data_IF_977088712094
#
_entry.id   IF_977088712094
#
_cell.length_a   1.000
_cell.length_b   1.000
_cell.length_c   1.000
_cell.angle_alpha   90.00
_cell.angle_beta   90.00
_cell.angle_gamma   90.00
#
_symmetry.space_group_name_H-M   'P 1'
#
loop_
_entity.id
_entity.type
_entity.pdbx_description
1 polymer ?
#
# COMPACT_ATOMS: atom_id res chain seq x y z
N UNK A 1 1.46 -11.01 -11.34
CA UNK A 1 -0.22 -11.93 -11.74
C UNK A 1 -0.36 -11.87 -13.21
N UNK A 2 -0.36 -13.19 -13.86
CA UNK A 2 -0.48 -13.33 -15.30
C UNK A 2 -2.47 -13.35 -15.02
N UNK A 3 -3.10 -12.62 -15.98
CA UNK A 3 -4.27 -12.24 -16.05
C UNK A 3 -5.19 -12.68 -17.26
N UNK A 4 -4.27 -13.16 -18.36
CA UNK A 4 -4.67 -13.75 -19.68
C UNK A 4 -3.58 -14.38 -20.31
N UNK A 5 -3.59 -15.21 -21.28
CA UNK A 5 -3.05 -16.63 -22.37
C UNK A 5 -1.90 -15.51 -22.34
N UNK A 6 -2.17 -14.56 -23.42
CA UNK A 6 -0.91 -12.98 -23.78
C UNK A 6 -0.67 -12.49 -22.98
N UNK A 7 -0.35 -12.85 -21.54
CA UNK A 7 0.31 -12.06 -20.78
C UNK A 7 1.38 -13.27 -20.43
N UNK A 8 1.16 -14.75 -20.29
CA UNK A 8 2.15 -15.62 -19.99
C UNK A 8 3.73 -15.52 -20.73
N UNK A 9 4.23 -15.77 -21.96
CA UNK A 9 5.26 -15.74 -22.52
C UNK A 9 6.12 -14.51 -22.30
N UNK A 10 5.55 -13.26 -22.21
CA UNK A 10 6.29 -12.12 -21.21
C UNK A 10 6.32 -12.12 -20.00
N UNK A 11 5.79 -12.13 -19.01
CA UNK A 11 5.71 -12.43 -17.81
C UNK A 11 6.92 -13.99 -17.22
N UNK A 12 6.98 -13.96 -18.19
CA UNK A 12 8.39 -15.73 -18.18
C UNK A 12 9.49 -15.13 -18.46
N UNK A 13 9.39 -14.47 -19.53
CA UNK A 13 10.87 -13.71 -19.49
C UNK A 13 11.36 -12.93 -19.05
N UNK A 14 9.83 -12.08 -18.49
CA UNK A 14 10.52 -10.66 -17.35
C UNK A 14 11.30 -11.80 -15.66
N UNK A 15 9.92 -12.75 -15.21
CA UNK A 15 10.68 -13.49 -14.50
C UNK A 15 11.86 -14.20 -14.62
N UNK A 16 12.03 -14.75 -15.73
CA UNK A 16 13.54 -15.92 -16.04
C UNK A 16 14.72 -14.38 -16.32
N UNK A 17 14.64 -13.12 -16.76
CA UNK A 17 15.71 -12.38 -16.61
C UNK A 17 15.90 -11.87 -15.24
N UNK A 18 15.21 -11.97 -14.54
CA UNK A 18 14.99 -11.71 -13.33
C UNK A 18 15.43 -11.99 -11.97
N UNK A 19 16.15 -13.74 -12.51
CA UNK A 19 16.24 -14.94 -11.56
C UNK A 19 17.88 -15.95 -11.98
N UNK A 20 18.58 -15.51 -11.18
CA UNK A 20 19.88 -15.79 -10.82
C UNK A 20 20.21 -17.15 -11.33
N UNK A 21 19.34 -17.93 -11.30
CA UNK A 21 19.30 -19.12 -11.54
C UNK A 21 18.40 -19.33 -12.58
N UNK A 22 17.98 -18.96 -13.57
CA UNK A 22 17.09 -19.37 -14.60
C UNK A 22 15.77 -20.21 -14.80
N UNK A 23 15.64 -20.24 -13.03
CA UNK A 23 14.22 -20.94 -12.62
C UNK A 23 13.22 -19.96 -12.35
N UNK A 24 12.03 -20.70 -12.63
CA UNK A 24 10.91 -19.84 -12.79
C UNK A 24 9.89 -20.53 -11.44
N UNK A 25 8.66 -19.86 -10.86
CA UNK A 25 7.60 -20.72 -10.48
C UNK A 25 6.06 -20.17 -11.05
N UNK A 26 5.49 -21.06 -11.21
CA UNK A 26 4.20 -20.82 -11.86
C UNK A 26 2.92 -21.26 -10.70
N UNK A 27 2.80 -20.88 -10.36
CA UNK A 27 1.55 -21.36 -9.24
C UNK A 27 0.24 -20.90 -9.35
N UNK A 28 -0.80 -21.30 -8.72
CA UNK A 28 -2.41 -20.52 -8.76
C UNK A 28 -2.27 -19.30 -8.18
N UNK A 29 -2.94 -18.55 -8.11
CA UNK A 29 -3.42 -17.46 -7.54
C UNK A 29 -4.34 -17.52 -6.46
N UNK A 30 -3.80 -17.26 -5.07
CA UNK A 30 -4.54 -17.11 -4.24
C UNK A 30 -5.71 -16.06 -3.86
N UNK A 31 -6.49 -16.17 -4.32
CA UNK A 31 -7.27 -15.15 -4.42
C UNK A 31 -8.13 -15.02 -2.56
N UNK A 32 -7.73 -13.73 -1.88
CA UNK A 32 -8.14 -13.76 -0.69
C UNK A 32 -7.41 -12.67 0.04
N UNK A 33 -7.96 -12.17 1.63
CA UNK A 33 -7.52 -11.19 2.06
C UNK A 33 -6.19 -11.67 2.51
N UNK A 34 -5.17 -10.68 2.81
CA UNK A 34 -4.41 -11.14 2.83
C UNK A 34 -3.74 -10.37 4.35
N UNK A 35 -3.04 -10.91 5.13
CA UNK A 35 -1.96 -10.92 6.24
C UNK A 35 -0.61 -11.02 6.25
N UNK A 36 -0.44 -9.91 7.00
CA UNK A 36 0.82 -10.28 7.92
C UNK A 36 1.00 -10.78 8.88
N UNK A 37 1.77 -11.69 9.56
CA UNK A 37 1.83 -12.57 10.49
C UNK A 37 3.05 -12.75 11.09
N UNK A 38 3.40 -12.16 12.53
CA UNK A 38 4.83 -12.24 13.02
C UNK A 38 4.61 -12.78 14.34
N UNK A 39 5.70 -13.59 14.78
CA UNK A 39 5.84 -14.45 16.15
C UNK A 39 7.32 -14.58 16.41
N UNK A 40 7.32 -14.95 17.89
CA UNK A 40 8.47 -14.79 18.07
C UNK A 40 8.50 -16.43 19.09
N UNK A 41 9.57 -17.08 18.65
CA UNK A 41 9.49 -18.36 19.37
C UNK A 41 10.42 -18.50 20.61
N UNK A 42 10.51 -19.12 21.77
CA UNK A 42 11.36 -18.92 22.96
C UNK A 42 10.26 -20.34 23.60
N UNK A 43 11.77 -21.43 23.67
CA UNK A 43 11.42 -22.21 24.86
C UNK A 43 9.95 -23.16 24.47
N UNK A 44 9.92 -23.60 23.28
CA UNK A 44 8.88 -24.23 22.53
C UNK A 44 7.20 -23.63 22.54
N UNK A 45 7.44 -21.99 23.27
CA UNK A 45 6.48 -21.27 22.68
C UNK A 45 6.39 -20.59 21.46
N UNK A 46 5.34 -20.30 21.03
CA UNK A 46 5.11 -19.37 19.77
C UNK A 46 4.39 -17.98 20.08
N UNK A 47 4.77 -16.64 20.28
CA UNK A 47 4.39 -15.35 20.87
C UNK A 47 4.12 -14.74 19.55
N UNK A 48 2.45 -14.77 19.29
CA UNK A 48 2.53 -13.96 17.59
C UNK A 48 2.49 -11.94 18.57
N UNK A 49 3.44 -11.72 17.60
CA UNK A 49 3.76 -10.36 17.99
C UNK A 49 3.60 -9.18 16.77
N UNK A 50 2.32 -9.74 16.28
CA UNK A 50 1.99 -8.20 14.85
C UNK A 50 1.31 -9.45 14.15
N UNK A 51 0.21 -8.88 14.11
CA UNK A 51 -1.19 -9.08 12.93
C UNK A 51 -1.75 -8.09 12.21
N UNK A 52 -1.39 -8.18 10.82
CA UNK A 52 -1.99 -6.73 10.17
C UNK A 52 -2.50 -7.37 8.59
N UNK A 53 -3.31 -6.24 8.41
CA UNK A 53 -4.28 -6.28 7.37
C UNK A 53 -3.18 -5.96 6.19
N UNK A 54 -2.72 -6.56 5.27
CA UNK A 54 -2.08 -5.91 4.39
C UNK A 54 -2.82 -5.00 2.89
N UNK A 55 -2.45 -4.37 2.58
CA UNK A 55 -3.22 -3.29 1.74
C UNK A 55 -2.52 -3.21 0.34
N UNK A 56 -3.00 -4.10 -0.66
CA UNK A 56 -1.85 -4.77 -1.79
C UNK A 56 -2.85 -4.33 -2.88
N UNK A 57 -2.08 -3.84 -3.68
CA UNK A 57 -3.05 -3.02 -4.89
C UNK A 57 -2.54 -3.01 -6.50
N UNK A 58 -3.24 -2.63 -6.82
CA UNK A 58 -2.51 -2.40 -8.52
C UNK A 58 -2.13 -3.82 -9.82
N UNK A 59 -2.91 -4.74 -9.69
CA UNK A 59 -2.68 -5.59 -10.95
C UNK A 59 -2.25 -5.40 -11.92
N UNK A 60 -1.20 -6.31 -12.76
CA UNK A 60 -0.90 -7.38 -12.21
C UNK A 60 0.62 -7.23 -11.18
N UNK A 61 0.71 -6.14 -10.35
CA UNK A 61 1.58 -6.10 -9.32
C UNK A 61 1.34 -6.53 -8.26
N UNK A 62 2.11 -6.83 -7.07
CA UNK A 62 1.82 -6.56 -5.93
C UNK A 62 2.51 -5.62 -5.04
N UNK A 63 1.66 -4.52 -4.79
CA UNK A 63 2.19 -3.48 -4.41
C UNK A 63 1.56 -3.01 -3.28
N UNK A 64 2.54 -3.46 -2.18
CA UNK A 64 2.01 -2.71 -0.51
C UNK A 64 2.21 -1.49 -0.36
N UNK A 65 0.94 -0.83 -0.54
CA UNK A 65 0.36 0.68 -0.39
C UNK A 65 0.28 0.85 1.50
N UNK A 66 0.78 -0.08 2.56
CA UNK A 66 0.09 -0.18 3.58
C UNK A 66 0.56 -1.50 4.16
N UNK A 67 -0.37 -1.21 5.62
CA UNK A 67 -1.02 -2.19 6.01
C UNK A 67 -1.33 -1.52 7.66
N UNK A 68 -2.56 -2.16 7.96
CA UNK A 68 -3.18 -2.07 9.53
C UNK A 68 -3.29 -3.21 10.59
N UNK A 69 -2.84 -2.12 11.53
CA UNK A 69 -2.82 -3.13 12.84
C UNK A 69 -3.40 -3.09 14.07
N UNK A 70 -3.90 -3.95 14.99
CA UNK A 70 -3.98 -5.53 15.00
C UNK A 70 -4.88 -5.23 13.54
N UNK A 71 -4.93 -6.49 13.16
CA UNK A 71 -5.97 -6.95 12.07
C UNK A 71 -7.47 -7.03 12.75
N UNK A 72 -9.03 -6.85 11.75
CA UNK A 72 -9.78 -7.26 12.71
C UNK A 72 -10.54 -8.50 12.17
N UNK A 73 -10.77 -9.47 12.94
CA UNK A 73 -10.97 -10.64 12.30
C UNK A 73 -12.31 -11.51 13.50
N UNK A 74 -13.20 -11.42 13.23
CA UNK A 74 -13.67 -13.03 13.88
C UNK A 74 -12.67 -14.00 14.38
N UNK A 75 -12.99 -14.35 15.39
CA UNK A 75 -12.33 -15.51 16.03
C UNK A 75 -11.41 -16.35 15.61
N UNK A 76 -12.54 -17.28 15.12
CA UNK A 76 -11.82 -18.12 13.92
C UNK A 76 -11.12 -18.59 13.26
N UNK A 77 -11.69 -17.38 12.47
CA UNK A 77 -10.46 -16.97 11.11
C UNK A 77 -9.19 -16.66 12.02
N UNK A 78 -9.21 -15.84 12.80
CA UNK A 78 -8.32 -15.45 13.48
C UNK A 78 -6.79 -16.64 13.81
N UNK A 79 -7.08 -17.22 14.75
CA UNK A 79 -7.04 -18.77 15.08
C UNK A 79 -6.32 -19.63 14.75
N UNK A 80 -7.64 -20.06 12.64
CA UNK A 80 -7.57 -21.04 12.15
C UNK A 80 -5.76 -20.44 11.44
N UNK A 81 -5.82 -18.88 10.70
CA UNK A 81 -4.55 -18.09 10.37
C UNK A 81 -3.86 -18.29 11.40
N UNK A 82 -3.50 -18.15 12.73
CA UNK A 82 -2.18 -18.49 13.40
C UNK A 82 -1.83 -20.13 13.62
N UNK A 83 -2.89 -21.00 13.39
CA UNK A 83 -2.31 -22.46 13.74
C UNK A 83 -1.79 -22.92 12.67
N UNK A 84 -2.56 -22.45 11.11
CA UNK A 84 -1.65 -22.66 9.66
C UNK A 84 -0.32 -22.25 9.63
N UNK A 85 -0.41 -21.09 10.08
CA UNK A 85 1.26 -20.13 10.47
C UNK A 85 2.10 -21.07 11.31
N UNK A 86 1.32 -21.17 12.44
CA UNK A 86 2.50 -22.31 13.48
C UNK A 86 2.56 -23.82 13.25
N UNK A 87 2.08 -24.12 12.38
CA UNK A 87 2.35 -26.05 11.44
C UNK A 87 3.52 -25.66 10.11
N UNK A 88 2.96 -24.54 9.79
CA UNK A 88 4.27 -24.11 8.77
C UNK A 88 5.12 -23.82 9.22
N UNK A 89 5.92 -23.26 10.54
CA UNK A 89 7.19 -22.81 10.92
C UNK A 89 7.62 -24.09 11.52
N UNK A 90 7.14 -24.80 11.69
CA UNK A 90 7.24 -26.29 12.50
C UNK A 90 7.48 -27.41 11.44
N UNK A 91 6.90 -26.89 10.00
CA UNK A 91 7.33 -27.88 9.47
C UNK A 91 8.84 -27.50 8.17
N UNK A 92 8.92 -26.29 8.41
CA UNK A 92 10.38 -25.50 8.17
C UNK A 92 11.60 -25.74 9.23
N UNK A 93 11.02 -26.03 10.26
CA UNK A 93 12.14 -26.69 11.00
C UNK A 93 12.09 -25.40 12.12
N UNK A 94 11.38 -23.98 12.06
CA UNK A 94 11.63 -23.37 13.03
C UNK A 94 11.45 -23.38 14.39
N UNK A 95 12.27 -23.23 15.10
CA UNK A 95 12.24 -23.74 16.96
C UNK A 95 12.99 -22.88 17.86
N UNK A 96 13.34 -21.53 17.47
CA UNK A 96 13.96 -20.28 18.06
C UNK A 96 13.80 -19.43 17.33
N UNK A 97 13.80 -18.27 17.73
CA UNK A 97 13.89 -16.92 17.15
C UNK A 97 12.45 -15.74 16.42
N UNK A 98 12.69 -15.32 15.44
CA UNK A 98 11.55 -14.84 14.71
C UNK A 98 11.26 -15.58 13.38
N UNK A 99 9.70 -15.85 13.50
CA UNK A 99 9.33 -16.32 12.53
C UNK A 99 8.13 -15.03 11.43
N UNK A 100 8.29 -14.54 10.40
CA UNK A 100 6.79 -13.92 9.45
C UNK A 100 6.07 -15.08 9.07
N UNK A 101 4.87 -14.34 8.62
CA UNK A 101 4.08 -15.08 7.45
C UNK A 101 3.29 -14.20 6.42
N UNK A 102 3.80 -14.30 5.55
CA UNK A 102 2.55 -13.70 4.50
C UNK A 102 1.33 -14.79 3.93
N UNK A 103 0.23 -14.66 4.27
CA UNK A 103 -1.20 -15.29 4.80
C UNK A 103 -1.79 -14.85 3.61
N UNK A 104 -2.62 -15.92 3.24
CA UNK A 104 -3.70 -15.39 2.72
C UNK A 104 -5.02 -16.18 3.04
N UNK A 105 -6.48 -15.41 3.21
CA UNK A 105 -7.39 -16.14 3.88
C UNK A 105 -8.77 -16.61 2.28
N UNK A 106 -8.26 -17.24 1.78
CA UNK A 106 -9.16 -17.97 0.75
C UNK A 106 -10.34 -18.86 1.17
N UNK A 107 -11.54 -19.05 -0.12
CA UNK A 107 -12.32 -20.06 -0.51
C UNK A 107 -12.09 -20.95 0.37
N UNK A 108 -11.22 -21.30 -0.07
CA UNK A 108 -10.55 -22.55 0.77
C UNK A 108 -9.75 -22.61 1.76
N UNK A 109 -9.42 -21.97 2.84
CA UNK A 109 -8.99 -21.79 3.60
C UNK A 109 -7.41 -20.47 4.04
N UNK A 110 -6.86 -20.79 4.38
CA UNK A 110 -5.73 -19.84 4.89
C UNK A 110 -5.11 -20.70 4.69
N UNK A 111 -4.33 -19.96 3.74
CA UNK A 111 -3.09 -20.18 2.70
C UNK A 111 -1.86 -19.56 2.68
N UNK A 112 -0.26 -20.30 3.01
CA UNK A 112 0.96 -19.59 3.98
C UNK A 112 1.03 -19.19 1.92
N UNK A 113 1.33 -17.97 1.39
CA UNK A 113 2.73 -17.63 0.60
C UNK A 113 4.00 -17.75 0.44
N UNK A 114 4.16 -17.11 2.04
CA UNK A 114 5.98 -17.20 2.37
C UNK A 114 5.86 -17.39 4.18
N UNK A 115 6.92 -17.90 4.01
CA UNK A 115 7.60 -17.73 5.74
C UNK A 115 8.80 -17.30 6.05
N UNK A 116 9.47 -16.74 6.66
CA UNK A 116 10.64 -16.14 6.99
C UNK A 116 11.12 -16.14 8.40
N UNK A 117 12.59 -16.91 8.55
CA UNK A 117 13.09 -16.55 9.60
C UNK A 117 13.48 -15.72 10.35
N UNK A 118 13.09 -14.56 10.05
CA UNK A 118 13.27 -13.24 10.89
C UNK A 118 12.34 -12.29 11.16
N UNK A 119 12.58 -10.84 11.60
CA UNK A 119 11.43 -9.73 11.58
C UNK A 119 11.04 -9.28 9.96
N UNK A 120 9.70 -9.04 10.18
CA UNK A 120 9.33 -8.31 9.34
C UNK A 120 9.95 -7.31 9.13
N UNK A 121 10.21 -6.93 7.49
CA UNK A 121 10.75 -5.67 6.54
C UNK A 121 9.75 -4.73 6.73
N UNK A 122 10.18 -3.68 6.09
CA UNK A 122 9.42 -2.47 5.65
C UNK A 122 9.30 -1.83 7.14
N UNK A 123 8.24 -1.24 7.66
CA UNK A 123 8.00 -0.80 9.05
C UNK A 123 7.01 -1.05 10.26
N UNK A 124 7.01 -2.80 9.82
CA UNK A 124 5.70 -3.44 10.65
C UNK A 124 6.83 -3.64 12.53
N UNK A 125 7.75 -4.41 11.95
CA UNK A 125 8.14 -4.71 13.34
C UNK A 125 9.23 -4.10 14.11
N UNK A 126 9.50 -2.40 13.07
CA UNK A 126 11.02 -1.47 13.67
C UNK A 126 9.82 -0.53 14.37
N UNK A 127 8.28 -0.04 13.72
CA UNK A 127 7.57 0.74 13.60
C UNK A 127 6.17 0.73 14.31
N UNK A 128 5.26 0.16 13.58
CA UNK A 128 4.11 -0.05 13.38
C UNK A 128 3.60 -1.17 14.55
N UNK A 129 4.03 -2.03 15.13
CA UNK A 129 4.30 -3.35 16.05
C UNK A 129 4.57 -2.56 17.14
N UNK A 130 5.91 -1.88 17.36
CA UNK A 130 5.96 -1.38 19.05
C UNK A 130 4.95 0.04 19.57
N UNK A 131 4.29 0.57 18.29
CA UNK A 131 3.82 1.56 18.36
C UNK A 131 2.33 1.07 18.82
N UNK A 132 1.36 0.42 18.39
CA UNK A 132 0.45 -0.60 18.47
C UNK A 132 0.29 -0.99 19.39
N UNK A 133 1.17 -2.05 20.13
CA UNK A 133 1.58 -2.71 20.94
C UNK A 133 2.08 -2.42 22.43
N UNK A 134 3.05 -1.33 22.56
CA UNK A 134 3.99 -1.20 23.59
C UNK A 134 5.32 -1.74 24.37
N UNK A 135 5.50 -2.35 22.98
CA UNK A 135 6.38 -3.72 23.02
C UNK A 135 7.22 -3.61 21.91
N UNK A 136 8.72 -3.68 22.80
CA UNK A 136 9.94 -3.33 21.93
C UNK A 136 10.26 -4.90 21.29
N UNK A 137 9.49 -5.08 20.01
CA UNK A 137 9.81 -6.30 19.62
C UNK A 137 11.33 -6.58 18.93
N UNK A 138 12.30 -5.62 18.79
CA UNK A 138 13.33 -5.81 18.25
C UNK A 138 13.96 -6.09 19.42
N UNK A 139 14.09 -5.69 20.25
CA UNK A 139 14.72 -5.51 21.34
C UNK A 139 14.64 -7.53 21.76
N UNK A 140 13.51 -7.93 21.84
CA UNK A 140 13.04 -8.86 22.43
C UNK A 140 13.45 -10.00 21.78
N UNK A 141 13.43 -9.90 20.64
CA UNK A 141 14.59 -10.62 19.34
C UNK A 141 15.70 -10.73 19.92
N UNK A 142 16.47 -9.98 20.02
CA UNK A 142 18.08 -9.24 20.16
C UNK A 142 18.30 -10.19 21.55
N UNK A 143 17.26 -10.22 22.40
CA UNK A 143 17.51 -10.71 23.88
C UNK A 143 17.72 -12.18 23.46
N UNK A 144 16.30 -12.92 22.35
CA UNK A 144 16.29 -14.50 22.60
C UNK A 144 17.68 -14.97 21.42
N UNK A 145 18.31 -14.23 20.87
CA UNK A 145 19.22 -14.55 19.95
C UNK A 145 20.43 -14.64 20.61
N UNK A 146 20.59 -13.28 22.20
CA UNK A 146 21.66 -13.52 22.83
C UNK A 146 21.44 -14.73 23.72
N UNK A 147 20.78 -15.70 23.61
CA UNK A 147 20.12 -16.67 24.86
C UNK A 147 19.58 -16.32 26.20
N UNK A 148 19.28 -14.87 26.15
CA UNK A 148 18.78 -14.01 27.09
C UNK A 148 17.16 -14.12 27.50
N UNK A 149 16.69 -14.19 28.19
CA UNK A 149 15.22 -14.69 28.56
C UNK A 149 14.49 -12.88 28.32
N UNK A 150 13.27 -13.45 27.33
CA UNK A 150 12.57 -11.72 26.75
C UNK A 150 11.52 -11.89 27.71
N UNK A 151 11.95 -11.03 28.70
CA UNK A 151 11.26 -11.15 30.31
C UNK A 151 9.82 -10.15 29.76
N UNK A 152 9.65 -9.59 28.81
CA UNK A 152 8.94 -8.56 28.64
C UNK A 152 7.71 -9.10 27.45
N UNK A 153 8.31 -9.42 26.63
CA UNK A 153 7.09 -10.78 25.73
C UNK A 153 6.54 -11.53 26.72
N UNK A 154 6.94 -12.19 27.55
CA UNK A 154 6.81 -13.49 28.20
C UNK A 154 5.20 -12.78 29.65
N UNK A 155 5.74 -11.78 29.87
CA UNK A 155 4.54 -10.97 30.88
C UNK A 155 3.02 -10.40 29.93
N UNK A 156 3.47 -10.36 28.77
CA UNK A 156 2.35 -9.55 27.93
C UNK A 156 1.51 -10.84 27.42
N UNK A 157 2.08 -11.89 27.65
CA UNK A 157 1.34 -13.45 26.95
C UNK A 157 0.02 -13.11 27.16
N UNK A 158 -1.21 -13.62 25.86
CA UNK A 158 -2.43 -13.88 26.62
C UNK A 158 -2.60 -15.56 25.64
N UNK A 159 -3.18 -16.62 26.06
CA UNK A 159 -3.87 -17.57 25.36
C UNK A 159 -4.25 -17.46 23.76
N UNK A 160 -3.83 -18.19 22.49
CA UNK A 160 -4.46 -18.34 22.10
C UNK A 160 -4.78 -19.43 21.27
N UNK A 161 -6.20 -19.96 21.09
CA UNK A 161 -7.12 -21.00 21.53
C UNK A 161 -5.83 -21.75 19.28
N UNK A 162 -5.81 -23.09 19.78
CA UNK A 162 -5.80 -24.07 18.61
C UNK A 162 -6.41 -24.35 17.60
N UNK A 163 -7.22 -23.73 16.29
CA UNK A 163 -8.38 -24.09 15.71
C UNK A 163 -7.59 -24.19 14.05
N UNK A 164 -8.09 -25.99 13.74
CA UNK A 164 -7.38 -26.73 13.06
C UNK A 164 -8.76 -26.34 11.31
N UNK A 165 -8.16 -26.16 10.11
CA UNK A 165 -9.34 -26.26 9.37
C UNK A 165 -8.53 -27.22 7.95
N UNK A 166 -9.11 -27.49 7.36
CA UNK A 166 -9.14 -28.29 6.17
C UNK A 166 -8.03 -29.34 6.58
N UNK A 167 -7.36 -29.66 6.27
CA UNK A 167 -6.38 -30.67 5.72
C UNK A 167 -5.94 -31.07 7.12
N UNK A 168 -5.62 -29.98 7.84
CA UNK A 168 -5.03 -30.10 9.29
C UNK A 168 -6.06 -30.50 10.77
N UNK A 169 -7.43 -30.74 10.27
CA UNK A 169 -8.75 -30.88 11.42
C UNK A 169 -8.05 -31.72 12.46
N UNK A 170 -7.12 -32.72 12.15
CA UNK A 170 -6.69 -33.43 13.07
C UNK A 170 -5.04 -33.00 13.78
N UNK A 171 -4.78 -32.35 13.40
CA UNK A 171 -3.47 -32.03 13.35
C UNK A 171 -3.27 -31.75 15.35
N UNK A 172 -1.97 -31.46 15.96
CA UNK A 172 -1.75 -31.20 17.21
C UNK A 172 -1.52 -30.02 17.34
N UNK A 173 -1.09 -29.08 18.20
CA UNK A 173 -0.33 -27.70 18.44
C UNK A 173 1.23 -27.95 18.34
N UNK A 174 2.08 -27.50 17.55
CA UNK A 174 3.23 -27.47 17.47
C UNK A 174 4.16 -26.80 17.83
N UNK A 175 3.44 -25.90 18.79
CA UNK A 175 3.78 -25.26 19.89
C UNK A 175 2.62 -24.42 21.24
N UNK A 176 3.50 -24.09 21.91
CA UNK A 176 2.40 -23.51 23.07
C UNK A 176 1.79 -21.98 22.04
N UNK A 177 1.01 -21.95 21.96
CA UNK A 177 0.42 -20.45 21.00
C UNK A 177 -0.11 -19.26 22.51
N UNK A 178 1.14 -18.17 21.92
CA UNK A 178 -0.15 -17.14 22.51
C UNK A 178 -0.22 -15.62 21.64
N UNK A 179 -0.30 -14.85 22.15
CA UNK A 179 -0.17 -13.24 21.08
C UNK A 179 0.11 -12.35 22.64
N UNK A 180 0.11 -10.93 22.16
CA UNK A 180 0.56 -9.41 22.71
C UNK A 180 -0.56 -9.12 21.95
N UNK A 181 -1.50 -8.17 22.86
CA UNK A 181 -2.47 -7.14 22.50
C UNK A 181 -2.11 -6.10 22.25
N UNK A 182 -2.42 -5.69 21.05
CA UNK A 182 -2.09 -4.17 20.72
C UNK A 182 -3.45 -3.24 21.26
N UNK A 183 -2.76 -2.46 22.15
CA UNK A 183 -3.94 -1.67 22.42
C UNK A 183 -4.23 -0.45 21.99
N UNK A 184 -3.70 -0.17 20.77
CA UNK A 184 -3.69 0.60 19.69
C UNK A 184 -3.98 0.72 18.56
N UNK A 185 -4.32 0.89 17.19
CA UNK A 185 -4.30 0.82 16.13
C UNK A 185 -3.16 1.44 14.96
N UNK A 186 -2.19 0.98 14.70
CA UNK A 186 -1.28 1.92 14.02
C UNK A 186 -1.82 1.74 11.95
N UNK A 187 -1.57 2.47 11.41
CA UNK A 187 -1.80 2.20 9.96
C UNK A 187 -0.95 3.07 9.06
N UNK A 188 -0.53 2.43 8.55
CA UNK A 188 0.83 2.64 7.22
C UNK A 188 -0.28 3.01 6.09
N UNK A 189 0.24 4.00 5.48
CA UNK A 189 -0.57 4.17 3.97
C UNK A 189 1.46 4.73 3.21
N UNK A 190 0.96 4.80 2.15
CA UNK A 190 2.13 4.79 1.13
C UNK A 190 1.59 6.38 0.23
N UNK A 191 2.31 7.20 -0.06
CA UNK A 191 2.39 7.52 -1.49
C UNK A 191 2.60 7.26 -2.00
N UNK A 192 2.50 7.70 -3.86
CA UNK A 192 3.07 7.48 -4.98
C UNK A 192 3.19 8.63 -5.91
N UNK A 193 4.02 8.60 -6.89
CA UNK A 193 3.71 9.69 -8.11
C UNK A 193 3.24 9.06 -9.50
N UNK A 194 3.34 9.81 -10.11
CA UNK A 194 3.16 9.29 -12.16
C UNK A 194 4.29 9.29 -12.35
N UNK A 195 4.75 9.48 -13.64
CA UNK A 195 6.19 9.19 -14.08
C UNK A 195 6.60 10.85 -14.48
N UNK A 196 7.46 11.13 -14.22
CA UNK A 196 8.01 12.53 -14.43
C UNK A 196 9.56 12.44 -13.94
N UNK A 197 10.19 13.79 -13.64
CA UNK A 197 11.06 14.35 -12.62
C UNK A 197 10.78 15.05 -11.87
N UNK A 198 10.82 15.29 -11.01
CA UNK A 198 10.07 15.97 -9.66
C UNK A 198 11.04 17.60 -9.56
N UNK A 199 9.88 18.18 -9.83
CA UNK A 199 10.24 19.76 -9.95
C UNK A 199 10.32 20.34 -8.66
N UNK A 200 9.25 19.86 -7.12
CA UNK A 200 8.91 20.39 -5.99
C UNK A 200 8.15 19.24 -5.22
N UNK A 201 8.63 19.31 -3.78
CA UNK A 201 7.50 18.72 -3.09
C UNK A 201 7.16 19.34 -1.80
N UNK A 202 5.90 18.97 -1.81
CA UNK A 202 5.19 19.59 -0.33
C UNK A 202 4.89 18.82 0.65
N UNK A 203 5.03 19.36 2.20
CA UNK A 203 4.31 18.66 3.15
C UNK A 203 4.87 17.26 3.16
N UNK A 204 6.22 17.37 3.49
CA UNK A 204 7.22 16.42 3.36
C UNK A 204 7.93 16.21 5.04
N UNK A 205 8.03 17.50 5.46
CA UNK A 205 8.99 17.37 6.68
C UNK A 205 7.76 18.10 8.26
N UNK A 206 6.91 18.92 7.93
CA UNK A 206 6.28 19.23 8.71
C UNK A 206 4.81 18.51 8.91
N UNK A 207 4.43 17.68 10.01
CA UNK A 207 3.06 17.51 10.25
C UNK A 207 3.23 18.27 12.00
N UNK A 208 2.46 18.55 12.43
CA UNK A 208 2.60 18.90 13.60
C UNK A 208 0.98 18.24 14.76
N UNK A 209 0.53 17.20 13.91
CA UNK A 209 -0.77 16.67 14.52
C UNK A 209 0.30 15.28 15.44
N UNK A 210 -0.51 15.27 16.08
CA UNK A 210 0.74 14.22 17.27
C UNK A 210 -0.38 12.72 16.85
N UNK A 211 -1.08 12.58 15.91
CA UNK A 211 -2.15 10.99 15.61
C UNK A 211 -0.98 10.88 14.33
N UNK A 212 0.00 11.86 13.56
CA UNK A 212 0.53 11.20 12.76
C UNK A 212 2.07 10.73 13.21
N UNK A 213 2.74 9.42 13.27
CA UNK A 213 3.86 9.46 14.19
C UNK A 213 5.05 9.58 13.06
N UNK A 214 5.06 8.93 12.12
CA UNK A 214 6.13 9.22 10.82
C UNK A 214 5.72 9.92 9.84
N UNK A 215 6.25 10.66 9.20
CA UNK A 215 6.32 10.71 7.80
C UNK A 215 7.98 10.02 7.07
N UNK A 216 7.85 9.26 6.18
CA UNK A 216 9.14 8.43 5.80
C UNK A 216 9.21 8.76 4.52
N UNK A 217 9.42 10.10 3.65
CA UNK A 217 10.26 10.04 2.37
C UNK A 217 11.39 8.67 2.08
N UNK A 218 10.93 8.10 0.45
CA UNK A 218 12.16 7.80 0.31
C UNK A 218 13.69 8.84 0.04
N UNK A 219 14.67 8.26 0.54
CA UNK A 219 15.81 8.84 -0.42
C UNK A 219 15.99 9.21 -1.30
N UNK A 220 15.43 8.38 -2.47
CA UNK A 220 15.42 8.58 -3.80
C UNK A 220 14.57 9.59 -4.42
N UNK A 221 13.61 9.86 -3.82
CA UNK A 221 12.83 10.83 -4.59
C UNK A 221 13.44 12.53 -3.81
N UNK A 222 13.41 12.99 -4.32
CA UNK A 222 14.19 14.10 -4.31
C UNK A 222 13.94 15.68 -5.49
N UNK A 223 14.07 16.62 -5.23
CA UNK A 223 14.14 17.63 -6.46
C UNK A 223 15.20 17.01 -7.60
N UNK A 224 14.52 17.40 -8.97
CA UNK A 224 15.40 16.57 -10.00
C UNK A 224 15.44 14.74 -10.30
N UNK A 225 14.73 13.92 -9.09
CA UNK A 225 14.83 12.94 -9.14
C UNK A 225 14.09 12.48 -10.40
N UNK A 226 14.16 10.78 -10.92
CA UNK A 226 13.09 10.39 -11.54
C UNK A 226 11.95 9.86 -10.64
N UNK A 227 10.68 9.80 -10.66
CA UNK A 227 9.39 8.98 -10.39
C UNK A 227 8.96 8.59 -11.27
N UNK A 228 8.25 7.06 -10.66
CA UNK A 228 7.76 6.76 -11.38
C UNK A 228 6.19 5.86 -10.57
N UNK A 229 4.97 5.55 -11.55
CA UNK A 229 3.89 5.08 -11.16
C UNK A 229 4.57 3.01 -10.51
N UNK A 230 4.72 2.93 -9.07
CA UNK A 230 5.15 1.66 -9.00
C UNK A 230 4.84 0.44 -9.75
N UNK A 231 5.69 -0.17 -10.00
CA UNK A 231 5.17 -1.49 -10.35
C UNK A 231 6.76 -2.84 -9.04
N UNK A 232 7.03 -1.86 -7.96
CA UNK A 232 7.59 -2.95 -6.92
C UNK A 232 7.42 -2.08 -5.59
N UNK A 233 8.05 -2.51 -4.24
CA UNK A 233 7.57 -1.83 -3.02
C UNK A 233 8.95 -0.68 -2.62
N UNK A 234 10.07 -0.38 -3.20
CA UNK A 234 11.08 0.10 -3.76
C UNK A 234 10.53 1.59 -4.83
N UNK A 235 10.03 1.51 -5.52
CA UNK A 235 9.30 2.91 -6.23
C UNK A 235 8.63 3.73 -5.60
N UNK A 236 7.58 3.46 -4.29
CA UNK A 236 7.20 4.00 -4.11
C UNK A 236 7.43 5.50 -3.52
N UNK A 237 6.96 6.38 -3.35
CA UNK A 237 7.50 7.92 -2.93
C UNK A 237 7.62 7.65 -1.96
N UNK A 238 6.83 7.07 -0.24
CA UNK A 238 7.17 6.96 0.78
C UNK A 238 5.90 6.63 1.67
N UNK A 239 6.11 6.63 2.79
CA UNK A 239 5.29 6.40 3.93
C UNK A 239 4.52 6.89 4.76
N UNK A 240 3.51 6.96 5.38
CA UNK A 240 3.29 7.69 6.85
C UNK A 240 2.85 6.49 7.70
N UNK A 241 3.18 6.83 8.52
CA UNK A 241 2.59 6.09 9.55
C UNK A 241 1.70 7.06 11.17
N UNK A 242 0.28 6.18 11.06
CA UNK A 242 -0.28 7.08 12.27
C UNK A 242 -0.33 5.92 13.76
N UNK A 243 -1.08 6.71 14.15
CA UNK A 243 -1.32 5.75 15.79
C UNK A 243 -2.92 6.37 16.33
N UNK A 244 -3.92 5.71 17.06
CA UNK A 244 -4.82 5.81 17.80
C UNK A 244 -5.58 5.06 18.44
N UNK A 245 -6.31 4.76 19.35
CA UNK A 245 -6.59 3.97 19.98
C UNK A 245 -8.22 3.86 19.45
N UNK A 246 -8.64 4.68 18.72
CA UNK A 246 -9.92 4.27 17.37
C UNK A 246 -8.77 4.27 16.10
N UNK A 247 -9.47 2.54 15.62
CA UNK A 247 -9.29 2.54 13.79
C UNK A 247 -9.04 3.04 13.17
N UNK A 248 -10.62 3.61 13.04
CA UNK A 248 -11.00 4.17 12.01
C UNK A 248 -10.29 5.92 11.75
N UNK A 249 -9.74 6.17 13.48
CA UNK A 249 -8.81 7.62 13.35
C UNK A 249 -7.18 7.35 12.49
N UNK A 250 -6.98 6.45 13.20
CA UNK A 250 -5.83 6.03 12.51
C UNK A 250 -5.96 5.96 11.16
N UNK A 251 -6.55 5.48 10.18
CA UNK A 251 -6.71 4.51 8.99
C UNK A 251 -7.20 5.89 8.23
N UNK A 252 -7.81 7.08 8.80
CA UNK A 252 -8.43 8.31 8.49
C UNK A 252 -7.15 9.20 8.20
N UNK A 253 -6.47 9.33 9.11
CA UNK A 253 -5.51 10.07 9.64
C UNK A 253 -3.81 9.79 8.82
N UNK A 254 -3.80 8.51 8.39
CA UNK A 254 -2.71 8.05 7.74
C UNK A 254 -3.42 8.37 6.03
N UNK A 255 -4.06 8.24 5.43
CA UNK A 255 -4.94 9.02 4.31
C UNK A 255 -4.66 10.21 4.09
N UNK A 256 -5.40 11.08 5.14
CA UNK A 256 -5.40 12.45 4.85
C UNK A 256 -4.01 13.07 5.29
N UNK A 257 -2.73 12.43 5.83
CA UNK A 257 -1.52 12.58 5.42
C UNK A 257 -1.13 12.80 4.41
N UNK A 258 -1.58 11.71 3.92
CA UNK A 258 -0.75 10.98 2.64
C UNK A 258 -1.56 12.01 1.50
N UNK A 259 -2.70 12.58 1.60
CA UNK A 259 -3.24 13.28 0.65
C UNK A 259 -2.75 14.70 0.81
N UNK A 260 -2.52 15.30 1.58
CA UNK A 260 -1.70 16.68 1.92
C UNK A 260 -0.28 16.57 1.58
N UNK A 261 0.64 15.42 1.27
CA UNK A 261 1.98 15.49 0.40
C UNK A 261 1.60 15.60 -0.81
N UNK A 262 2.25 16.23 -1.69
CA UNK A 262 2.20 16.86 -2.92
C UNK A 262 3.68 16.95 -3.32
N UNK A 263 3.80 16.21 -5.12
CA UNK A 263 5.07 16.11 -5.63
C UNK A 263 4.57 16.98 -7.15
N UNK A 264 5.40 17.70 -7.56
CA UNK A 264 5.00 18.47 -8.92
C UNK A 264 6.34 18.13 -9.77
N UNK A 265 5.62 17.81 -10.88
CA UNK A 265 6.57 17.48 -12.03
C UNK A 265 7.19 18.77 -13.12
N UNK A 266 8.16 18.38 -13.59
CA UNK A 266 8.75 19.46 -14.59
C UNK A 266 7.68 19.31 -15.81
N UNK A 267 7.47 20.60 -16.66
CA UNK A 267 6.15 20.34 -17.72
C UNK A 267 7.47 20.14 -18.43
N UNK A 268 6.33 19.68 -19.71
CA UNK A 268 6.67 19.32 -21.10
C UNK A 268 7.78 18.06 -20.66
N UNK A 269 7.44 16.79 -20.10
CA UNK A 269 8.47 15.48 -19.69
C UNK A 269 7.52 14.68 -20.72
N UNK A 270 8.26 13.91 -21.72
CA UNK A 270 7.33 12.82 -22.17
C UNK A 270 7.03 11.81 -21.64
N UNK A 271 7.44 11.43 -20.69
CA UNK A 271 7.45 9.93 -19.49
C UNK A 271 5.63 10.07 -19.37
N UNK A 272 5.76 11.55 -18.44
CA UNK A 272 4.61 12.01 -18.13
C UNK A 272 2.99 12.44 -18.93
N UNK A 273 3.75 12.55 -20.34
CA UNK A 273 2.84 13.03 -21.32
C UNK A 273 2.42 11.47 -21.93
N UNK A 274 3.07 10.41 -22.19
CA UNK A 274 3.35 9.24 -22.54
C UNK A 274 1.67 8.61 -21.53
N UNK A 275 2.08 8.75 -20.31
CA UNK A 275 1.48 8.22 -19.43
C UNK A 275 -0.23 9.34 -18.94
N UNK A 276 0.25 9.98 -19.03
CA UNK A 276 -1.56 10.69 -19.20
C UNK A 276 -2.34 10.44 -20.40
N UNK A 277 -1.73 10.18 -21.89
CA UNK A 277 -2.07 9.72 -23.37
C UNK A 277 -2.53 8.08 -23.33
N UNK A 278 -2.26 7.58 -21.98
CA UNK A 278 -2.46 6.26 -21.58
C UNK A 278 -1.90 5.41 -22.74
N UNK A 279 -0.22 5.96 -23.27
CA UNK A 279 0.21 5.58 -24.14
C UNK A 279 0.86 3.88 -23.32
N UNK A 280 0.46 2.82 -23.37
CA UNK A 280 0.67 1.85 -22.12
C UNK A 280 1.04 0.95 -23.46
N UNK A 281 2.38 0.22 -22.76
CA UNK A 281 3.28 -1.25 -23.43
C UNK A 281 2.35 -2.07 -23.61
N UNK A 282 2.24 -2.87 -24.82
CA UNK A 282 1.61 -3.48 -25.19
C UNK A 282 1.26 -4.96 -23.61
N UNK A 283 2.36 -5.06 -23.38
CA UNK A 283 2.47 -6.23 -22.11
C UNK A 283 1.82 -5.68 -20.60
N UNK A 284 1.44 -4.42 -20.63
CA UNK A 284 0.50 -4.11 -19.26
C UNK A 284 -0.36 -3.52 -19.57
N UNK A 285 -1.42 -4.07 -20.10
CA UNK A 285 -2.38 -3.83 -20.58
C UNK A 285 -3.43 -3.11 -19.43
N UNK A 286 -3.71 -2.05 -19.56
CA UNK A 286 -4.76 -1.24 -18.13
C UNK A 286 -3.76 -1.03 -16.73
N UNK A 287 -2.30 -1.01 -16.86
CA UNK A 287 -1.83 -0.34 -16.20
C UNK A 287 -0.65 0.34 -17.02
N UNK A 288 -0.37 1.60 -16.16
CA UNK A 288 -1.26 1.69 -14.69
C UNK A 288 -2.49 1.97 -14.57
N UNK A 289 -2.91 2.48 -13.47
CA UNK A 289 -4.62 2.48 -13.41
C UNK A 289 -4.51 4.34 -14.03
N UNK A 290 -5.77 4.13 -13.89
CA UNK A 290 -6.17 5.65 -13.80
C UNK A 290 -6.66 6.19 -12.40
N UNK A 291 -6.32 7.46 -11.92
CA UNK A 291 -6.20 8.25 -10.42
C UNK A 291 -7.42 7.80 -10.21
N UNK A 292 -8.36 8.15 -10.86
CA UNK A 292 -10.27 7.78 -11.07
C UNK A 292 -10.21 6.69 -11.98
N UNK A 293 -9.98 5.61 -11.16
CA UNK A 293 -10.91 4.36 -11.77
C UNK A 293 -12.25 4.22 -11.73
N UNK A 294 -13.18 3.61 -12.89
CA UNK A 294 -14.60 3.56 -13.08
C UNK A 294 -15.56 4.13 -13.92
N UNK A 295 -14.06 5.95 -14.51
CA UNK A 295 -15.24 6.65 -14.94
C UNK A 295 -14.78 6.02 -16.66
N UNK A 296 -15.71 6.25 -17.30
CA UNK A 296 -16.12 6.00 -18.70
C UNK A 296 -15.16 6.89 -19.40
N UNK A 297 -14.57 6.36 -20.23
CA UNK A 297 -13.76 7.48 -21.55
C UNK A 297 -15.04 8.35 -22.13
N UNK A 298 -15.59 8.02 -22.76
CA UNK A 298 -16.96 8.58 -23.55
C UNK A 298 -17.64 9.76 -23.03
N UNK A 299 -17.60 9.39 -21.71
CA UNK A 299 -18.72 10.62 -20.99
C UNK A 299 -17.01 11.88 -20.82
N UNK A 300 -15.89 11.51 -20.68
CA UNK A 300 -14.95 12.83 -21.23
C UNK A 300 -14.37 13.05 -22.13
N UNK A 301 -15.31 12.51 -23.12
CA UNK A 301 -14.57 12.59 -24.84
C UNK A 301 -15.40 13.70 -25.32
N UNK A 302 -17.18 13.41 -25.18
CA UNK A 302 -18.27 14.86 -25.35
C UNK A 302 -17.68 16.05 -24.77
N UNK A 303 -16.97 16.20 -23.71
CA UNK A 303 -16.46 17.39 -23.21
C UNK A 303 -15.90 18.68 -24.32
N UNK A 304 -16.54 19.70 -24.54
CA UNK A 304 -15.59 20.63 -25.36
C UNK A 304 -15.18 21.99 -24.55
N UNK A 305 -14.83 22.82 -25.35
CA UNK A 305 -14.44 24.28 -25.25
C UNK A 305 -13.16 24.12 -23.72
N UNK A 306 -13.36 25.68 -23.39
CA UNK A 306 -12.16 26.01 -22.71
C UNK A 306 -12.03 26.20 -21.24
N UNK A 307 -11.81 25.98 -20.02
CA UNK A 307 -11.32 26.50 -19.31
C UNK A 307 -11.06 28.26 -19.00
N UNK A 308 -11.35 29.17 -18.62
CA UNK A 308 -10.95 30.38 -19.14
C UNK A 308 -10.02 30.19 -17.79
N UNK A 309 -8.85 31.71 -18.39
CA UNK A 309 -7.96 31.85 -17.54
C UNK A 309 -8.55 31.99 -15.69
N UNK A 310 -7.18 31.74 -14.96
CA UNK A 310 -7.92 32.02 -13.66
C UNK A 310 -8.71 31.32 -12.99
N UNK A 311 -9.84 30.69 -13.71
CA UNK A 311 -11.07 29.65 -13.29
C UNK A 311 -10.86 29.06 -12.56
N UNK A 312 -11.84 28.80 -11.27
CA UNK A 312 -11.52 27.90 -10.48
C UNK A 312 -12.03 26.50 -11.02
N UNK A 313 -11.33 25.66 -11.35
CA UNK A 313 -11.97 24.07 -11.42
C UNK A 313 -12.96 23.48 -10.33
N UNK A 314 -13.05 24.05 -9.46
CA UNK A 314 -13.98 23.54 -8.56
C UNK A 314 -15.37 23.96 -8.48
N UNK A 315 -15.38 25.21 -9.39
CA UNK A 315 -17.43 25.46 -10.07
C UNK A 315 -17.08 24.98 -11.79
N UNK A 316 -16.10 24.35 -11.87
CA UNK A 316 -16.28 23.84 -13.52
C UNK A 316 -16.10 22.27 -13.48
N UNK A 317 -16.59 21.53 -12.35
CA UNK A 317 -16.31 20.35 -12.35
C UNK A 317 -17.57 19.23 -13.27
N UNK A 318 -17.64 18.96 -14.03
CA UNK A 318 -18.56 18.39 -14.97
C UNK A 318 -19.60 17.29 -13.87
N UNK A 319 -20.79 17.94 -14.48
CA UNK A 319 -22.08 17.20 -14.02
C UNK A 319 -21.70 15.67 -13.68
N UNK A 320 -21.29 15.13 -14.39
CA UNK A 320 -21.12 13.46 -14.36
C UNK A 320 -20.08 12.93 -13.53
N UNK A 321 -18.77 13.65 -13.07
CA UNK A 321 -18.51 13.44 -12.27
C UNK A 321 -18.74 13.97 -10.60
N UNK A 322 -19.89 14.60 -10.33
CA UNK A 322 -20.65 15.42 -9.97
C UNK A 322 -21.95 13.46 -9.09
N UNK A 323 -21.84 12.78 -9.82
CA UNK A 323 -22.71 11.94 -9.43
C UNK A 323 -22.37 11.06 -7.90
N UNK A 324 -22.95 10.43 -7.25
CA UNK A 324 -23.20 9.66 -5.78
C UNK A 324 -21.86 8.89 -6.06
N UNK A 325 -21.78 7.90 -7.12
CA UNK A 325 -20.74 6.79 -7.51
C UNK A 325 -19.32 7.30 -7.50
N UNK A 326 -19.34 8.19 -8.64
CA UNK A 326 -18.00 9.01 -8.86
C UNK A 326 -17.43 9.88 -7.92
N UNK A 327 -18.37 10.75 -7.07
CA UNK A 327 -17.58 11.69 -6.03
C UNK A 327 -17.14 11.13 -4.91
N UNK A 328 -17.50 9.90 -4.88
CA UNK A 328 -16.58 8.94 -3.68
C UNK A 328 -15.94 7.94 -3.82
N UNK A 329 -15.46 8.08 -5.25
CA UNK A 329 -14.28 7.54 -5.74
C UNK A 329 -12.98 8.36 -4.75
N UNK A 330 -11.94 7.65 -4.71
CA UNK A 330 -10.60 8.12 -4.00
C UNK A 330 -9.61 7.49 -5.13
N UNK A 331 -8.43 8.82 -4.94
CA UNK A 331 -7.35 8.58 -5.88
C UNK A 331 -6.58 7.56 -5.03
N UNK A 332 -4.85 6.94 -5.62
CA UNK A 332 -4.13 6.28 -5.14
C UNK A 332 -3.56 7.33 -4.11
N UNK A 333 -3.60 8.22 -3.87
CA UNK A 333 -3.27 9.07 -2.48
C UNK A 333 -4.36 9.77 -1.78
N UNK A 334 -5.88 9.05 -1.88
CA UNK A 334 -6.89 9.16 -1.09
C UNK A 334 -7.15 10.54 -1.31
N UNK A 335 -7.40 11.12 -2.39
CA UNK A 335 -8.32 12.17 -2.92
C UNK A 335 -9.46 12.26 -3.32
N UNK A 336 -9.98 12.71 -3.48
CA UNK A 336 -11.43 12.57 -3.91
C UNK A 336 -11.84 13.74 -5.10
N UNK A 337 -12.26 13.49 -6.34
CA UNK A 337 -12.37 14.63 -7.57
C UNK A 337 -12.82 16.12 -6.93
N UNK A 338 -13.47 16.18 -6.13
CA UNK A 338 -13.72 17.46 -5.05
C UNK A 338 -13.04 18.04 -4.67
N UNK A 339 -11.76 17.14 -3.96
CA UNK A 339 -10.64 17.54 -3.43
C UNK A 339 -9.52 17.65 -4.14
N UNK A 340 -9.34 17.11 -5.14
CA UNK A 340 -7.88 17.35 -5.92
C UNK A 340 -8.30 18.64 -6.72
N UNK A 341 -9.67 19.32 -7.18
CA UNK A 341 -10.44 20.42 -7.81
C UNK A 341 -9.92 21.33 -7.06
N UNK A 342 -10.07 21.32 -5.74
CA UNK A 342 -9.90 22.03 -4.46
C UNK A 342 -8.25 22.93 -4.59
N UNK A 343 -7.62 21.44 -4.38
CA UNK A 343 -6.41 21.17 -4.55
C UNK A 343 -5.25 22.21 -5.36
N UNK A 344 -6.47 21.84 -6.47
CA UNK A 344 -5.66 22.79 -8.08
C UNK A 344 -6.14 24.12 -7.73
N UNK A 345 -7.14 24.56 -7.05
CA UNK A 345 -7.16 26.12 -7.47
C UNK A 345 -6.71 26.43 -6.06
N UNK A 346 -6.07 26.03 -5.03
CA UNK A 346 -5.07 26.63 -4.31
C UNK A 346 -3.84 26.83 -5.18
N UNK A 347 -3.25 25.81 -5.74
CA UNK A 347 -1.69 25.47 -5.77
C UNK A 347 -1.28 26.08 -7.39
N UNK A 348 -2.81 26.76 -7.87
CA UNK A 348 -1.98 26.77 -9.29
C UNK A 348 -3.50 28.11 -9.32
N UNK A 349 -3.34 29.01 -8.28
CA UNK A 349 -4.62 30.56 -8.43
C UNK A 349 -4.75 31.05 -9.61
N UNK A 350 -3.34 31.11 -10.56
CA UNK A 350 -2.84 31.62 -11.48
C UNK A 350 -2.61 30.39 -12.80
N UNK A 351 -3.55 30.41 -14.12
CA UNK A 351 -3.30 29.48 -14.44
C UNK A 351 -3.69 30.18 -16.05
N UNK A 352 -3.45 29.03 -16.99
CA UNK A 352 -3.29 29.95 -18.40
C UNK A 352 -4.98 29.29 -18.62
N UNK A 353 -5.62 29.90 -19.58
CA UNK A 353 -6.63 29.17 -20.26
C UNK A 353 -6.29 27.77 -20.77
N UNK A 354 -7.21 26.59 -20.59
CA UNK A 354 -6.92 25.42 -20.53
C UNK A 354 -8.39 24.81 -21.17
N UNK A 355 -7.70 23.73 -22.93
CA UNK A 355 -8.65 22.76 -23.48
C UNK A 355 -9.57 21.87 -22.02
N UNK A 356 -10.86 21.99 -21.88
CA UNK A 356 -11.71 21.60 -20.66
C UNK A 356 -11.28 19.94 -21.01
N UNK A 357 -11.90 19.03 -21.92
CA UNK A 357 -11.00 18.03 -22.32
C UNK A 357 -10.33 17.02 -21.79
N UNK A 358 -8.96 18.34 -22.20
CA UNK A 358 -7.26 17.43 -22.01
C UNK A 358 -7.34 17.67 -20.46
N UNK A 359 -8.04 19.06 -19.98
CA UNK A 359 -7.39 18.89 -18.15
C UNK A 359 -8.32 17.82 -17.61
N UNK A 360 -9.57 17.80 -18.07
CA UNK A 360 -10.05 16.60 -16.92
C UNK A 360 -9.55 15.20 -17.38
N UNK A 361 -9.25 15.19 -18.50
CA UNK A 361 -8.73 13.67 -18.87
C UNK A 361 -7.54 13.82 -18.42
N UNK A 362 -6.83 14.69 -17.90
CA UNK A 362 -5.11 14.32 -17.21
C UNK A 362 -5.51 14.21 -15.95
N UNK A 363 -6.59 14.75 -15.23
CA UNK A 363 -7.31 14.74 -13.81
C UNK A 363 -7.69 13.46 -13.34
N UNK A 364 -8.19 13.04 -14.34
CA UNK A 364 -8.95 11.63 -13.96
C UNK A 364 -7.79 10.53 -13.95
N UNK A 365 -6.98 10.75 -14.98
CA UNK A 365 -5.90 9.92 -15.27
C UNK A 365 -4.44 9.95 -14.37
N UNK A 366 -3.92 11.28 -13.94
CA UNK A 366 -2.73 11.10 -13.21
C UNK A 366 -3.39 12.23 -11.42
N UNK A 367 -4.30 12.35 -11.30
CA UNK A 367 -5.06 13.18 -10.00
C UNK A 367 -4.86 14.92 -10.27
N UNK A 368 -4.03 14.96 -9.01
CA UNK A 368 -3.80 16.30 -8.91
C UNK A 368 -2.53 16.56 -9.80
N UNK A 369 -1.87 15.26 -9.40
CA UNK A 369 -0.29 15.95 -10.31
C UNK A 369 -0.14 16.09 -12.00
N UNK A 370 -1.27 15.69 -12.36
CA UNK A 370 -1.67 15.38 -14.23
C UNK A 370 -2.51 16.64 -13.97
N UNK A 371 -3.08 17.04 -13.45
CA UNK A 371 -3.92 18.48 -13.59
C UNK A 371 -2.88 19.90 -13.45
N UNK A 372 -1.61 19.27 -12.54
CA UNK A 372 -1.13 20.72 -12.61
C UNK A 372 -0.21 20.56 -13.12
N UNK A 373 0.61 18.92 -13.69
CA UNK A 373 1.52 19.14 -14.50
C UNK A 373 0.67 19.45 -16.10
N UNK A 374 -0.29 19.22 -16.56
CA UNK A 374 -1.28 19.99 -17.72
C UNK A 374 -1.33 21.18 -17.58
N UNK A 375 -1.41 21.56 -16.73
CA UNK A 375 -2.02 23.68 -16.16
C UNK A 375 -0.48 23.97 -16.83
N UNK A 376 0.57 23.80 -15.68
CA UNK A 376 2.31 24.21 -16.37
C UNK A 376 2.89 23.91 -17.42
N UNK A 377 2.48 22.93 -18.37
CA UNK A 377 2.88 22.64 -19.73
C UNK A 377 2.22 23.40 -20.76
N UNK A 378 0.66 24.37 -20.47
CA UNK A 378 0.19 24.91 -21.13
C UNK A 378 1.17 26.82 -21.70
N UNK A 379 2.04 27.23 -20.36
CA UNK A 379 2.06 28.10 -20.21
C UNK A 379 3.39 28.59 -21.52
N UNK A 380 3.22 29.55 -22.14
CA UNK A 380 4.04 29.86 -22.74
C UNK A 380 3.68 29.34 -24.36
N UNK A 381 2.96 28.36 -24.24
CA UNK A 381 1.87 27.97 -25.57
C UNK A 381 0.62 28.86 -26.12
#
# INVERSE_FOLDING_TARGET
MIRSEDEVIDSIEKAMKSSRSGNIIIEEYMEGAEYSIESLIYNGTMTITGFAERHIYYPPYFIEMGHTMPAVLDKKTHDELISVFAQGVKSLGLSSGAAKADIKYTKKGPMIGEIAGRLSGGYMSGWTYPYASDLNLTEQAVKISCGMIPCELIEKRIPVDYECCGNSKNSKPPFDLFEVICNKTSAERAWISIPGTVKYIENIEDFTDKAVQNILPRCLVKIDSEVDFPRNNVEKCGNIISLSKSRDVAVKTAQSAVSDIFISLYPNNKKTDDFLQSKNNYFEKDFPPSAFNGISSEKVEVLSGNIAENKSIFGEIPDFLQTKDISSLIDWNYNTIKETARKFDVLRKIHPSMNRKEFWKALIKGGIQGAVYYSDSQIGK
#
